data_IF_432513504605
#
_entry.id   IF_432513504605
#
_cell.length_a   1.000
_cell.length_b   1.000
_cell.length_c   1.000
_cell.angle_alpha   90.00
_cell.angle_beta   90.00
_cell.angle_gamma   90.00
#
_symmetry.space_group_name_H-M   'P 1'
#
loop_
_entity.id
_entity.type
_entity.pdbx_description
1 polymer ?
#
# COMPACT_ATOMS: atom_id res chain seq x y z
N UNK A 1 -27.57 -10.99 5.76
CA UNK A 1 -26.46 -12.11 6.34
C UNK A 1 -25.29 -11.03 6.24
N UNK A 2 -24.50 -10.83 7.54
CA UNK A 2 -23.25 -9.90 7.99
C UNK A 2 -21.99 -10.63 7.05
N UNK A 3 -21.45 -10.21 6.21
CA UNK A 3 -20.62 -10.36 4.92
C UNK A 3 -19.24 -10.67 6.42
N UNK A 4 -18.73 -11.62 6.73
CA UNK A 4 -17.30 -11.99 7.47
C UNK A 4 -16.10 -11.40 6.66
N UNK A 5 -15.80 -10.29 7.16
CA UNK A 5 -14.28 -9.99 6.98
C UNK A 5 -13.57 -10.86 7.63
N UNK A 6 -12.45 -11.19 6.74
CA UNK A 6 -11.28 -12.26 6.66
C UNK A 6 -10.15 -11.84 7.46
N UNK A 7 -9.16 -11.92 8.38
CA UNK A 7 -8.48 -11.53 9.10
C UNK A 7 -7.26 -11.26 8.24
N UNK A 8 -7.17 -11.79 6.96
CA UNK A 8 -6.18 -11.06 6.42
C UNK A 8 -6.25 -9.85 5.78
N UNK A 9 -7.33 -9.43 5.57
CA UNK A 9 -7.74 -8.28 5.16
C UNK A 9 -7.07 -7.13 6.20
N UNK A 10 -7.53 -7.11 7.83
CA UNK A 10 -6.52 -6.58 8.69
C UNK A 10 -4.91 -6.16 8.64
N UNK A 11 -4.45 -7.18 8.15
CA UNK A 11 -2.65 -7.64 8.45
C UNK A 11 -2.17 -6.40 7.81
N UNK A 12 -3.03 -6.54 6.19
CA UNK A 12 -2.74 -6.02 5.27
C UNK A 12 -2.85 -4.11 5.33
N UNK A 13 -4.05 -3.82 5.47
CA UNK A 13 -4.76 -2.41 5.76
C UNK A 13 -3.84 -2.04 7.22
N UNK A 14 -3.99 -2.67 8.41
CA UNK A 14 -3.73 -2.55 9.59
C UNK A 14 -2.56 -3.42 10.51
N UNK A 15 -1.34 -2.85 9.97
CA UNK A 15 -0.60 -4.18 10.61
C UNK A 15 -0.18 -3.84 12.24
N UNK A 16 -0.60 -4.22 13.25
CA UNK A 16 -0.81 -4.20 14.56
C UNK A 16 0.50 -3.76 15.29
N UNK A 17 1.51 -3.07 14.85
CA UNK A 17 3.15 -3.11 15.10
C UNK A 17 3.23 -1.48 14.92
N UNK A 18 2.40 -0.37 14.22
CA UNK A 18 2.37 0.77 13.67
C UNK A 18 0.99 1.75 14.27
N UNK A 19 0.48 1.67 14.99
CA UNK A 19 -1.14 2.20 15.10
C UNK A 19 -0.72 3.29 16.25
N UNK A 20 0.08 3.77 16.80
CA UNK A 20 0.11 5.11 18.13
C UNK A 20 -0.75 6.12 17.59
N UNK A 21 -1.24 6.60 16.74
CA UNK A 21 -2.10 7.53 16.71
C UNK A 21 -2.84 7.45 15.13
N UNK A 22 -4.00 8.60 15.27
CA UNK A 22 -5.00 8.84 14.64
C UNK A 22 -4.19 8.88 12.80
N UNK A 23 -3.03 9.41 12.62
CA UNK A 23 -2.90 9.52 11.18
C UNK A 23 -2.34 7.54 10.95
N UNK A 24 -2.45 7.30 9.62
CA UNK A 24 -2.00 6.29 8.75
C UNK A 24 -0.49 7.04 8.42
N UNK A 25 0.43 5.90 8.77
CA UNK A 25 1.78 6.37 8.54
C UNK A 25 2.03 6.57 6.65
N UNK A 26 1.07 5.78 6.12
CA UNK A 26 1.05 6.00 4.80
C UNK A 26 1.06 7.72 4.16
N UNK A 27 0.26 8.25 5.21
CA UNK A 27 -0.80 9.23 4.85
C UNK A 27 0.50 10.65 5.10
N UNK A 28 1.23 10.18 6.52
CA UNK A 28 2.37 10.92 6.65
C UNK A 28 3.46 10.84 5.83
N UNK A 29 3.90 10.15 5.32
CA UNK A 29 4.57 9.65 4.12
C UNK A 29 4.46 10.58 2.86
N UNK A 30 3.29 10.55 2.41
CA UNK A 30 2.44 11.09 1.08
C UNK A 30 2.42 12.67 1.75
N UNK A 31 2.00 13.10 2.54
CA UNK A 31 2.34 14.97 2.92
C UNK A 31 3.93 15.08 3.28
N UNK A 32 5.07 14.54 3.53
CA UNK A 32 6.00 14.59 3.83
C UNK A 32 6.81 15.03 2.19
N UNK A 33 5.95 14.24 1.33
CA UNK A 33 6.94 13.88 -0.54
C UNK A 33 6.26 15.00 -1.30
N UNK A 34 6.99 15.34 -2.46
CA UNK A 34 6.13 15.68 -3.29
C UNK A 34 5.02 14.75 -3.99
N UNK A 35 4.39 14.75 -4.84
CA UNK A 35 3.50 13.83 -5.80
C UNK A 35 4.70 12.49 -6.65
N UNK A 36 6.06 13.37 -7.22
CA UNK A 36 6.75 12.42 -7.90
C UNK A 36 7.82 11.63 -6.94
N UNK A 37 8.12 12.37 -5.45
CA UNK A 37 8.62 11.33 -4.59
C UNK A 37 7.69 10.46 -4.01
N UNK A 38 6.69 10.48 -3.74
CA UNK A 38 5.41 9.37 -3.21
C UNK A 38 4.96 8.59 -4.34
N UNK A 39 4.86 9.21 -5.65
CA UNK A 39 5.00 7.78 -6.68
C UNK A 39 6.21 6.76 -6.78
N UNK A 40 7.16 7.39 -6.52
CA UNK A 40 8.81 7.06 -6.48
C UNK A 40 8.94 5.75 -5.40
N UNK A 41 8.19 5.92 -3.89
CA UNK A 41 8.27 5.08 -3.11
C UNK A 41 7.23 4.14 -3.23
N UNK A 42 6.13 4.43 -4.20
CA UNK A 42 4.77 3.40 -4.19
C UNK A 42 5.59 2.35 -5.12
N UNK A 43 6.05 2.89 -6.33
CA UNK A 43 6.54 2.33 -7.10
C UNK A 43 7.64 1.25 -6.58
N UNK A 44 9.02 1.94 -5.56
CA UNK A 44 9.15 1.11 -4.97
C UNK A 44 9.01 -0.25 -4.15
N UNK A 45 7.96 0.31 -3.68
CA UNK A 45 7.50 -1.27 -2.81
C UNK A 45 6.68 -1.87 -3.51
N UNK A 46 6.15 -1.90 -4.62
CA UNK A 46 5.79 -2.51 -5.66
C UNK A 46 6.89 -3.79 -6.13
N UNK A 47 7.84 -2.90 -6.33
CA UNK A 47 9.13 -3.99 -6.85
C UNK A 47 9.85 -4.78 -5.89
N UNK A 48 9.43 -4.22 -4.94
CA UNK A 48 10.27 -4.87 -2.98
C UNK A 48 9.53 -5.89 -2.62
N UNK A 49 7.86 -5.97 -2.83
CA UNK A 49 6.88 -6.95 -2.44
C UNK A 49 6.60 -8.01 -3.85
N UNK A 50 7.00 -7.81 -5.39
CA UNK A 50 7.07 -8.67 -6.22
C UNK A 50 8.29 -8.95 -6.30
N UNK A 51 9.44 -8.96 -5.78
CA UNK A 51 10.55 -9.60 -5.43
C UNK A 51 10.73 -10.32 -4.53
N UNK A 52 9.68 -10.09 -3.28
CA UNK A 52 10.21 -10.48 -1.94
C UNK A 52 9.49 -12.38 -2.11
N UNK A 53 8.28 -12.04 -3.02
CA UNK A 53 7.50 -13.21 -2.95
C UNK A 53 7.58 -14.67 -2.90
N UNK A 54 9.01 -15.05 -3.78
CA UNK A 54 9.30 -16.18 -3.95
C UNK A 54 10.45 -16.60 -2.54
N UNK A 55 10.48 -15.63 -1.27
CA UNK A 55 11.63 -16.39 -0.52
C UNK A 55 11.05 -16.26 0.91
N UNK A 56 10.04 -15.69 1.54
CA UNK A 56 9.38 -15.98 2.64
C UNK A 56 8.26 -16.85 3.21
N UNK A 57 7.79 -17.60 2.47
CA UNK A 57 7.12 -17.99 2.33
C UNK A 57 5.07 -17.53 2.88
N UNK A 58 5.61 -16.70 2.23
CA UNK A 58 4.47 -15.33 2.54
C UNK A 58 3.98 -14.69 1.13
N UNK A 59 3.93 -15.75 0.28
CA UNK A 59 3.84 -15.36 -1.43
C UNK A 59 2.50 -14.33 -1.60
N UNK A 60 1.56 -14.91 -1.05
CA UNK A 60 0.17 -14.43 -1.46
C UNK A 60 0.06 -13.03 -0.77
N UNK A 61 0.66 -12.83 0.89
CA UNK A 61 0.32 -11.50 1.13
C UNK A 61 1.37 -10.30 0.72
N UNK A 62 2.81 -11.17 -0.06
CA UNK A 62 3.55 -9.83 -0.62
C UNK A 62 2.79 -9.55 -1.48
N UNK A 63 2.07 -10.67 -2.75
CA UNK A 63 1.68 -10.44 -3.34
C UNK A 63 0.50 -9.79 -3.81
N UNK A 64 -0.40 -9.63 -2.51
CA UNK A 64 -1.45 -8.80 -1.91
C UNK A 64 -0.91 -7.20 -1.54
N UNK A 65 0.07 -7.06 -0.97
CA UNK A 65 0.61 -5.75 -0.92
C UNK A 65 0.98 -5.18 -1.75
N UNK A 66 2.14 -5.88 -3.39
CA UNK A 66 2.24 -5.51 -4.46
C UNK A 66 1.56 -4.92 -5.12
N UNK A 67 -0.25 -5.24 -4.52
CA UNK A 67 -1.39 -4.64 -5.93
C UNK A 67 -1.79 -3.59 -4.70
N UNK A 68 -1.51 -3.76 -3.44
CA UNK A 68 -1.82 -2.47 -2.85
C UNK A 68 -1.26 -1.11 -2.66
N UNK A 69 0.01 -1.08 -2.82
CA UNK A 69 0.53 -0.29 -3.46
C UNK A 69 0.53 -0.06 -5.13
N UNK A 70 0.39 -0.93 -5.91
CA UNK A 70 0.03 -0.52 -7.21
C UNK A 70 -0.96 0.41 -7.40
N UNK A 71 -2.42 -0.11 -6.61
CA UNK A 71 -3.51 0.94 -6.54
C UNK A 71 -3.48 2.13 -6.19
N UNK A 72 -2.76 2.09 -5.21
CA UNK A 72 -2.30 4.23 -4.89
C UNK A 72 -1.26 4.40 -5.74
N UNK A 73 -0.69 3.95 -6.50
CA UNK A 73 0.33 4.62 -7.66
C UNK A 73 -1.31 5.00 -8.61
N UNK A 74 -1.94 3.84 -9.36
CA UNK A 74 -2.53 4.45 -9.76
C UNK A 74 -3.39 5.81 -9.50
N UNK A 75 -4.08 5.39 -8.51
CA UNK A 75 -5.22 6.35 -8.15
C UNK A 75 -4.23 7.97 -8.27
N UNK A 76 -3.21 8.40 -8.33
CA UNK A 76 -2.06 9.62 -8.05
C UNK A 76 -1.90 9.60 -9.46
N UNK A 77 -2.12 9.24 -10.30
CA UNK A 77 -2.35 9.51 -11.77
C UNK A 77 -3.46 9.55 -12.68
N UNK A 78 -4.45 9.43 -11.48
CA UNK A 78 -5.99 9.56 -12.77
C UNK A 78 -6.70 10.72 -11.69
N UNK A 79 -5.84 11.08 -10.38
CA UNK A 79 -6.21 12.41 -9.67
C UNK A 79 -5.31 13.40 -11.03
N UNK A 80 -4.36 13.52 -11.27
CA UNK A 80 -3.48 13.87 -12.26
C UNK A 80 -4.39 14.26 -13.86
N UNK A 81 -5.31 13.63 -13.92
CA UNK A 81 -6.06 13.11 -15.41
C UNK A 81 -7.55 13.89 -15.02
N UNK A 82 -7.52 14.30 -14.39
CA UNK A 82 -9.11 14.90 -13.55
C UNK A 82 -8.81 16.68 -13.71
N UNK A 83 -7.95 17.48 -13.71
CA UNK A 83 -7.46 18.70 -13.99
C UNK A 83 -6.89 18.87 -15.46
N UNK A 84 -6.92 18.33 -16.18
CA UNK A 84 -7.00 18.30 -17.60
C UNK A 84 -8.33 18.10 -18.04
#
# INVERSE_FOLDING_TARGET
MASKKTKDADLINNPTHYNTGDIECIEAIQSSMTTRQFQGYLKGNVMKYVWRHEYKGKMLDDLRKARWYLNKLIATHEENLSDD
#
